data_IF_262346392047
#
_entry.id   IF_262346392047
#
_cell.length_a   1.000
_cell.length_b   1.000
_cell.length_c   1.000
_cell.angle_alpha   90.00
_cell.angle_beta   90.00
_cell.angle_gamma   90.00
#
_symmetry.space_group_name_H-M   'P 1'
#
loop_
_entity.id
_entity.type
_entity.pdbx_description
1 polymer ?
#
# COMPACT_ATOMS: atom_id res chain seq x y z
N UNK A 1 2.83 24.32 -2.81
CA UNK A 1 2.79 24.06 -1.75
C UNK A 1 3.32 22.38 -1.43
N UNK A 2 4.28 21.85 -1.04
CA UNK A 2 4.76 20.54 -0.75
C UNK A 2 3.38 19.28 -1.01
N UNK A 3 3.08 18.67 -1.50
CA UNK A 3 1.94 17.93 -1.18
C UNK A 3 2.23 17.25 0.21
N UNK A 4 0.88 16.87 0.94
CA UNK A 4 0.96 16.10 1.78
C UNK A 4 1.01 14.86 1.75
N UNK A 5 0.93 13.84 2.23
CA UNK A 5 0.70 12.02 2.51
C UNK A 5 -0.26 11.86 1.55
N UNK A 6 -1.57 11.73 1.94
CA UNK A 6 -2.77 11.10 1.33
C UNK A 6 -2.81 11.53 -0.39
N UNK A 7 -2.26 12.85 -0.46
CA UNK A 7 -1.83 13.68 -2.05
C UNK A 7 -0.89 12.77 -2.85
N UNK A 8 0.10 12.84 -2.16
CA UNK A 8 1.45 12.06 -2.88
C UNK A 8 0.76 10.37 -3.28
N UNK A 9 0.42 9.94 -2.13
CA UNK A 9 -0.26 8.53 -2.88
C UNK A 9 -1.45 8.44 -3.86
N UNK A 10 -2.31 9.18 -3.82
CA UNK A 10 -3.06 9.85 -4.89
C UNK A 10 -2.13 9.61 -6.18
N UNK A 11 -1.32 10.74 -6.23
CA UNK A 11 -0.84 10.88 -7.44
C UNK A 11 -0.15 9.88 -8.27
N UNK A 12 0.72 9.00 -7.07
CA UNK A 12 1.48 7.81 -7.38
C UNK A 12 0.79 6.65 -8.26
N UNK A 13 -0.60 6.13 -7.47
CA UNK A 13 -1.53 5.58 -7.87
C UNK A 13 -2.62 5.68 -9.11
N UNK A 14 -2.14 6.82 -9.71
CA UNK A 14 -3.01 7.18 -10.61
C UNK A 14 -1.90 7.55 -11.79
N UNK A 15 -0.45 7.26 -11.60
CA UNK A 15 0.23 7.05 -12.46
C UNK A 15 0.54 5.96 -13.05
N UNK A 16 1.25 5.59 -14.09
CA UNK A 16 2.00 4.54 -14.97
C UNK A 16 3.57 4.67 -14.06
N UNK A 17 4.02 5.31 -13.61
CA UNK A 17 5.23 5.16 -13.45
C UNK A 17 5.72 4.26 -12.72
N UNK A 18 4.47 3.73 -11.87
CA UNK A 18 4.94 3.02 -10.24
C UNK A 18 4.45 1.57 -10.86
N UNK A 19 4.66 0.75 -10.83
CA UNK A 19 4.88 -0.88 -11.15
C UNK A 19 4.16 -1.60 -9.37
N UNK A 20 5.26 -0.70 -8.04
CA UNK A 20 5.04 -1.09 -6.94
C UNK A 20 4.20 -0.85 -6.24
N UNK A 21 2.86 -0.06 -6.62
CA UNK A 21 1.28 0.51 -5.95
C UNK A 21 0.82 0.73 -6.90
N UNK A 22 -0.41 0.01 -6.39
CA UNK A 22 -1.79 0.34 -7.92
C UNK A 22 -2.80 0.28 -6.95
N UNK A 23 -4.39 0.65 -7.25
CA UNK A 23 -5.47 0.37 -6.39
C UNK A 23 -5.72 -1.41 -6.73
N UNK A 24 -6.64 -1.52 -5.83
CA UNK A 24 -7.00 -2.71 -5.99
C UNK A 24 -8.10 -3.20 -6.64
N UNK A 25 -8.72 -4.24 -7.52
CA UNK A 25 -9.73 -4.71 -7.64
C UNK A 25 -10.80 -3.78 -7.52
N UNK A 26 -11.57 -3.02 -8.17
CA UNK A 26 -12.73 -2.48 -7.83
C UNK A 26 -12.25 -1.05 -7.09
N UNK A 27 -10.91 -0.58 -6.82
CA UNK A 27 -10.58 0.89 -6.78
C UNK A 27 -10.56 1.05 -4.98
N UNK A 28 -10.96 0.35 -4.42
CA UNK A 28 -10.91 0.62 -3.02
C UNK A 28 -9.95 0.29 -1.82
N UNK A 29 -9.06 -0.18 -1.93
CA UNK A 29 -7.53 -0.71 -1.10
C UNK A 29 -6.60 0.03 -2.22
N UNK A 30 -5.55 0.50 -1.45
CA UNK A 30 -4.20 0.22 -1.86
C UNK A 30 -3.35 -0.75 -1.63
N UNK A 31 -2.52 -1.48 -2.91
CA UNK A 31 -2.29 -2.52 -2.66
C UNK A 31 -0.39 -2.09 -3.02
N UNK A 32 0.38 -2.35 -2.33
CA UNK A 32 1.92 -2.19 -2.38
C UNK A 32 2.45 -3.64 -2.51
N UNK A 33 3.21 -3.77 -3.28
CA UNK A 33 4.27 -4.77 -2.97
C UNK A 33 5.57 -4.25 -2.22
N UNK A 34 6.09 -4.68 -1.68
CA UNK A 34 6.69 -4.32 -0.39
C UNK A 34 8.17 -3.92 -0.80
N UNK A 35 8.48 -5.42 -1.61
CA UNK A 35 9.86 -5.45 -1.87
C UNK A 35 10.18 -4.82 -3.17
N UNK A 36 9.42 -4.73 -4.12
CA UNK A 36 9.48 -3.58 -5.07
C UNK A 36 9.33 -2.12 -4.92
N UNK A 37 8.53 -1.65 -4.23
CA UNK A 37 8.51 -0.26 -3.43
C UNK A 37 9.88 0.34 -2.70
N UNK A 38 10.49 -0.75 -2.06
CA UNK A 38 11.81 -0.07 -1.74
C UNK A 38 12.33 -0.10 -2.24
N UNK A 39 12.53 -0.77 -3.25
CA UNK A 39 13.80 -0.20 -4.59
C UNK A 39 12.91 0.89 -5.60
N UNK A 40 12.09 0.49 -6.37
CA UNK A 40 11.46 1.94 -6.95
C UNK A 40 11.20 3.08 -6.30
N UNK A 41 10.93 3.46 -4.82
CA UNK A 41 10.17 4.34 -4.72
C UNK A 41 10.99 5.01 -3.84
N UNK A 42 11.78 3.75 -2.63
CA UNK A 42 12.47 4.35 -1.40
C UNK A 42 13.47 4.41 -1.87
N UNK A 43 14.02 3.78 -3.06
CA UNK A 43 15.58 3.49 -3.29
C UNK A 43 16.12 4.68 -3.84
N UNK A 44 15.20 5.40 -4.46
CA UNK A 44 15.35 6.84 -5.21
C UNK A 44 16.23 7.80 -4.35
N UNK A 45 17.40 8.38 -5.35
CA UNK A 45 18.11 8.99 -4.98
C UNK A 45 17.56 10.63 -4.53
N UNK A 46 18.10 11.72 -3.45
CA UNK A 46 17.55 12.62 -2.54
C UNK A 46 16.66 13.80 -3.80
N UNK A 47 17.18 13.65 -4.94
CA UNK A 47 16.71 14.87 -6.08
C UNK A 47 15.24 13.80 -6.37
N UNK A 48 15.27 12.52 -6.84
CA UNK A 48 13.89 12.18 -7.22
C UNK A 48 13.40 11.07 -6.37
N UNK A 49 13.16 11.61 -4.91
CA UNK A 49 12.50 11.28 -4.10
C UNK A 49 10.81 11.15 -4.05
N UNK A 50 10.18 10.15 -3.53
CA UNK A 50 8.73 11.14 -3.60
C UNK A 50 8.36 11.03 -2.13
N UNK A 51 9.19 10.57 -1.19
CA UNK A 51 8.91 10.67 0.23
C UNK A 51 10.22 11.14 0.73
N UNK A 52 10.38 11.77 1.97
CA UNK A 52 11.57 11.85 2.79
C UNK A 52 11.84 10.77 3.28
N UNK A 53 11.57 9.53 2.87
CA UNK A 53 12.15 8.37 3.85
C UNK A 53 12.67 7.39 2.89
N UNK A 54 13.54 6.60 3.49
CA UNK A 54 14.07 5.23 2.54
C UNK A 54 13.46 3.90 2.99
N UNK A 55 12.61 4.31 4.50
CA UNK A 55 12.31 3.46 4.99
C UNK A 55 10.30 3.13 4.87
N UNK A 56 10.34 1.96 4.56
CA UNK A 56 9.29 1.30 4.16
C UNK A 56 8.31 1.29 5.90
N UNK A 57 8.68 1.37 7.03
CA UNK A 57 8.35 1.47 8.55
C UNK A 57 7.63 2.57 8.36
N UNK A 58 8.15 3.75 7.93
CA UNK A 58 7.90 5.56 8.42
C UNK A 58 6.78 5.75 6.82
N UNK A 59 6.95 4.99 5.79
CA UNK A 59 5.18 5.16 5.02
C UNK A 59 4.18 4.70 5.74
N UNK A 60 4.29 3.37 6.25
CA UNK A 60 3.58 2.24 6.76
C UNK A 60 2.84 3.35 8.03
N UNK A 61 3.54 4.17 8.69
CA UNK A 61 3.46 4.59 9.51
C UNK A 61 2.63 5.92 9.55
N UNK A 62 2.67 6.70 8.08
CA UNK A 62 2.42 7.54 7.45
C UNK A 62 0.62 7.02 7.18
N UNK A 63 0.30 6.20 6.53
CA UNK A 63 -0.58 5.55 6.54
C UNK A 63 -1.60 5.23 7.42
N UNK A 64 -0.99 4.73 8.95
CA UNK A 64 -1.58 4.72 9.96
C UNK A 64 -2.19 5.77 10.61
N UNK A 65 -1.16 7.46 10.49
CA UNK A 65 -1.15 8.35 11.28
C UNK A 65 -2.79 9.10 10.07
N UNK A 66 -3.08 8.69 8.71
CA UNK A 66 -4.09 8.97 7.61
C UNK A 66 -5.38 8.37 7.75
N UNK A 67 -5.88 7.46 8.98
CA UNK A 67 -6.49 6.46 9.01
C UNK A 67 -6.93 5.32 8.21
N UNK A 68 -5.44 4.95 7.62
CA UNK A 68 -5.44 3.65 6.55
C UNK A 68 -5.68 2.15 7.09
N UNK A 69 -5.87 1.02 7.06
CA UNK A 69 -6.04 -0.01 7.90
C UNK A 69 -5.27 -0.98 7.03
N UNK A 70 -4.65 -1.98 7.59
CA UNK A 70 -4.40 -3.08 6.63
C UNK A 70 -5.38 -3.92 6.82
N UNK A 71 -5.73 -4.67 5.56
CA UNK A 71 -6.62 -5.77 5.43
C UNK A 71 -6.10 -6.63 5.46
N UNK A 72 -6.32 -8.07 6.09
CA UNK A 72 -5.66 -8.91 6.05
C UNK A 72 -6.77 -9.68 5.06
N UNK A 73 -6.07 -10.37 4.18
CA UNK A 73 -6.57 -11.52 3.12
C UNK A 73 -6.83 -12.51 3.69
N UNK A 74 -8.01 -12.83 4.11
CA UNK A 74 -7.92 -14.44 4.89
C UNK A 74 -7.91 -15.77 3.85
N UNK A 75 -6.63 -16.06 3.94
CA UNK A 75 -6.69 -17.30 3.17
C UNK A 75 -7.48 -18.55 3.82
N UNK A 76 -8.14 -19.42 3.15
CA UNK A 76 -8.99 -20.05 3.53
C UNK A 76 -7.56 -21.23 4.03
N UNK A 77 -7.23 -21.17 5.14
CA UNK A 77 -6.71 -22.66 5.02
C UNK A 77 -7.39 -24.20 5.43
N UNK A 78 -6.50 -25.47 4.86
CA UNK A 78 -6.93 -26.29 4.90
C UNK A 78 -6.89 -26.89 6.17
N UNK A 79 -7.77 -27.96 6.87
CA UNK A 79 -7.63 -28.47 8.01
C UNK A 79 -6.12 -29.63 7.65
N UNK A 80 -5.23 -30.01 6.90
CA UNK A 80 -5.27 -31.04 6.68
C UNK A 80 -3.55 -30.53 6.79
N UNK A 81 -2.52 -31.21 7.43
CA UNK A 81 -1.35 -30.46 7.64
C UNK A 81 -0.11 -30.57 6.37
N UNK A 82 -0.08 -31.66 4.95
CA UNK A 82 0.26 -31.44 3.90
C UNK A 82 0.14 -30.03 3.13
N UNK A 83 -0.92 -29.73 2.91
CA UNK A 83 -2.07 -28.58 2.29
C UNK A 83 -1.76 -26.87 2.68
N UNK A 84 -1.86 -27.26 4.61
CA UNK A 84 -1.93 -26.41 5.37
C UNK A 84 -0.06 -25.87 5.08
N UNK A 85 0.73 -26.23 5.11
CA UNK A 85 2.07 -26.04 4.49
C UNK A 85 2.30 -25.67 3.44
N UNK A 86 1.66 -26.12 2.55
CA UNK A 86 1.63 -26.13 0.95
C UNK A 86 0.51 -24.34 0.86
N UNK A 87 0.08 -24.31 1.94
CA UNK A 87 -0.65 -22.70 1.77
C UNK A 87 0.05 -22.07 2.49
N UNK A 88 0.86 -22.36 3.32
CA UNK A 88 1.85 -21.25 4.35
C UNK A 88 2.57 -20.64 3.53
N UNK A 89 3.39 -21.62 2.96
CA UNK A 89 4.47 -21.67 1.90
C UNK A 89 4.30 -20.79 1.19
N UNK A 90 3.06 -20.79 0.30
CA UNK A 90 2.56 -19.84 -0.82
C UNK A 90 2.03 -18.36 -0.35
N UNK A 91 1.75 -18.33 0.64
CA UNK A 91 1.14 -17.13 1.93
C UNK A 91 2.16 -16.45 1.74
N UNK A 92 3.23 -17.05 2.42
CA UNK A 92 4.53 -16.34 2.79
C UNK A 92 5.46 -16.04 1.93
N UNK A 93 5.35 -16.60 0.32
CA UNK A 93 5.48 -16.24 -0.79
C UNK A 93 4.50 -14.81 -1.52
N UNK A 94 3.11 -14.96 -1.35
CA UNK A 94 2.44 -13.85 -1.33
C UNK A 94 2.43 -12.67 -0.31
N UNK A 95 3.14 -12.60 1.07
CA UNK A 95 2.90 -12.10 1.77
C UNK A 95 3.72 -10.55 1.52
N UNK A 96 4.02 -10.26 0.47
CA UNK A 96 5.00 -9.53 -0.36
C UNK A 96 3.99 -8.36 -0.49
N UNK A 97 2.59 -8.88 -0.80
CA UNK A 97 1.70 -7.32 -1.21
C UNK A 97 0.69 -6.82 0.50
N UNK A 98 1.09 -6.20 0.24
CA UNK A 98 0.35 -5.07 1.68
C UNK A 98 -0.87 -4.73 1.30
N UNK A 99 -1.81 -4.49 1.81
CA UNK A 99 -3.45 -3.95 1.49
C UNK A 99 -3.76 -3.21 2.04
N UNK A 100 -4.46 -1.81 2.41
CA UNK A 100 -4.58 -0.48 2.68
C UNK A 100 -6.12 -0.12 2.69
N UNK A 101 -6.58 -0.21 3.49
CA UNK A 101 -8.00 0.30 3.25
C UNK A 101 -8.29 2.10 3.92
N UNK A 102 -9.29 2.97 3.53
CA UNK A 102 -9.34 3.94 4.27
C UNK A 102 -10.23 4.26 3.09
N UNK A 103 -11.58 4.34 3.77
CA UNK A 103 -13.07 4.95 3.65
C UNK A 103 -13.26 6.50 2.57
N UNK A 104 -12.25 7.33 3.23
CA UNK A 104 -11.97 8.24 2.55
C UNK A 104 -10.97 8.52 1.40
N UNK A 105 -10.04 7.73 0.68
CA UNK A 105 -9.65 7.29 -0.16
C UNK A 105 -9.58 5.84 -0.89
N UNK A 106 -10.46 6.12 -2.07
CA UNK A 106 -10.62 5.17 -3.12
C UNK A 106 -10.96 5.91 -4.38
N UNK A 107 -10.75 5.33 -5.29
CA UNK A 107 -10.94 5.55 -6.88
C UNK A 107 -11.91 6.29 -7.28
N UNK A 108 -13.27 5.46 -6.78
CA UNK A 108 -14.28 6.02 -7.62
C UNK A 108 -14.86 7.38 -7.05
N UNK A 109 -14.33 8.31 -5.35
CA UNK A 109 -14.49 9.21 -5.11
C UNK A 109 -13.64 10.07 -4.69
N UNK A 110 -12.77 10.47 -5.48
CA UNK A 110 -11.60 11.13 -5.77
C UNK A 110 -11.40 12.56 -4.22
N UNK A 111 -12.82 13.12 -4.44
CA UNK A 111 -13.08 14.18 -3.92
C UNK A 111 -13.19 13.95 -1.95
N UNK A 112 -12.95 12.62 -1.84
CA UNK A 112 -13.42 12.21 0.08
C UNK A 112 -11.61 12.64 0.10
N UNK A 113 -10.07 13.20 -0.60
CA UNK A 113 -9.15 12.97 -0.52
C UNK A 113 -9.19 14.18 0.64
N UNK A 114 -9.88 15.07 0.79
CA UNK A 114 -9.79 16.08 1.41
C UNK A 114 -10.00 15.63 2.72
N UNK A 115 -10.47 15.03 2.81
CA UNK A 115 -11.14 14.40 4.00
C UNK A 115 -9.98 13.45 4.71
N UNK A 116 -8.95 13.24 3.85
CA UNK A 116 -8.15 12.26 4.89
C UNK A 116 -7.35 13.13 5.20
N UNK A 117 -7.09 13.78 6.27
CA UNK A 117 -6.75 14.51 7.76
C UNK A 117 -5.89 13.25 8.52
N UNK A 118 -4.52 13.83 8.52
CA UNK A 118 -3.67 13.65 9.80
C UNK A 118 -4.46 13.15 11.17
N UNK A 119 -4.49 12.76 11.67
CA UNK A 119 -4.73 12.16 13.25
C UNK A 119 -4.12 12.46 14.13
#
# INVERSE_FOLDING_TARGET
>A
LPLCFPEKLWKMLESNQFQSIWWSEGGRCVAINKDLFKVEVLGRGVHQRVFNTQHIKSVIRQLNLYGFTKVQRDVQRSASLPEFLSEEAAASAHSQILYYYNPSFNRAHPWLLGMCKRR
#
